data_IF_844564216414
#
_entry.id   IF_844564216414
#
_cell.length_a   1.000
_cell.length_b   1.000
_cell.length_c   1.000
_cell.angle_alpha   90.00
_cell.angle_beta   90.00
_cell.angle_gamma   90.00
#
_symmetry.space_group_name_H-M   'P 1'
#
loop_
_entity.id
_entity.type
_entity.pdbx_description
1 polymer ?
#
# COMPACT_ATOMS: atom_id res chain seq x y z
N UNK A 1 -11.27 -7.31 14.09
CA UNK A 1 -12.08 -7.94 13.29
C UNK A 1 -13.46 -8.05 13.53
N UNK A 2 -14.04 -9.10 14.53
CA UNK A 2 -15.49 -9.03 14.64
C UNK A 2 -16.76 -7.64 14.82
N UNK A 3 -16.18 -6.99 15.54
CA UNK A 3 -17.03 -5.27 15.48
C UNK A 3 -17.05 -5.17 14.13
N UNK A 4 -16.09 -5.05 13.13
CA UNK A 4 -16.15 -4.42 11.70
C UNK A 4 -17.42 -4.96 10.99
N UNK A 5 -17.77 -6.20 11.07
CA UNK A 5 -18.75 -6.81 10.46
C UNK A 5 -20.12 -6.34 11.03
N UNK A 6 -19.97 -5.92 12.08
CA UNK A 6 -21.14 -5.63 13.03
C UNK A 6 -21.53 -4.01 12.83
N UNK A 7 -20.46 -2.86 12.26
CA UNK A 7 -20.59 -1.88 11.85
C UNK A 7 -19.49 -1.41 11.02
N UNK A 8 -19.82 -1.54 9.96
CA UNK A 8 -19.37 -1.42 9.27
C UNK A 8 -19.49 0.02 8.30
N UNK A 9 -20.39 0.44 8.63
CA UNK A 9 -20.52 2.15 8.07
C UNK A 9 -19.60 3.30 9.41
N UNK A 10 -19.13 2.79 10.59
CA UNK A 10 -18.34 3.74 11.51
C UNK A 10 -17.03 2.70 10.99
N UNK A 11 -16.69 1.54 10.92
CA UNK A 11 -15.36 0.83 10.40
C UNK A 11 -14.45 1.39 9.62
N UNK A 12 -14.16 2.06 10.09
CA UNK A 12 -12.65 3.07 9.02
C UNK A 12 -11.69 2.25 8.64
N UNK A 13 -11.60 2.25 7.19
CA UNK A 13 -9.90 1.32 6.87
C UNK A 13 -10.08 2.03 5.26
N UNK A 14 -8.48 1.74 4.85
CA UNK A 14 -7.98 1.99 3.82
C UNK A 14 -7.99 3.80 3.44
N UNK A 15 -8.12 4.03 4.45
CA UNK A 15 -7.90 5.78 4.87
C UNK A 15 -6.79 6.93 4.16
N UNK A 16 -5.74 5.75 3.96
CA UNK A 16 -4.49 6.62 2.84
C UNK A 16 -4.66 6.85 1.54
N UNK A 17 -5.79 5.78 1.24
CA UNK A 17 -6.32 6.57 -0.11
C UNK A 17 -7.34 7.97 -0.42
N UNK A 18 -7.41 8.59 0.55
CA UNK A 18 -7.98 9.91 0.51
C UNK A 18 -6.80 10.49 1.17
N UNK A 19 -6.29 10.55 1.50
CA UNK A 19 -4.84 11.29 1.92
C UNK A 19 -4.21 12.66 1.28
N UNK A 20 -5.15 14.01 1.28
CA UNK A 20 -4.20 14.83 0.47
C UNK A 20 -4.88 14.82 -0.89
N UNK A 21 -5.99 14.47 -0.95
CA UNK A 21 -6.59 14.25 -2.59
C UNK A 21 -8.16 14.76 -2.66
N UNK A 22 -8.58 15.10 -3.91
CA UNK A 22 -9.35 16.14 -3.95
C UNK A 22 -10.70 14.60 -4.28
N UNK A 23 -11.65 15.16 -4.21
CA UNK A 23 -12.92 14.35 -4.00
C UNK A 23 -13.51 13.77 -5.45
N UNK A 24 -13.56 14.47 -5.81
CA UNK A 24 -13.44 13.43 -7.83
C UNK A 24 -12.07 12.88 -8.11
N UNK A 25 -10.94 12.75 -7.52
CA UNK A 25 -10.19 12.13 -7.76
C UNK A 25 -10.18 10.86 -7.04
N UNK A 26 -10.85 10.90 -5.82
CA UNK A 26 -10.85 9.54 -4.88
C UNK A 26 -11.99 9.15 -4.63
N UNK A 27 -13.01 9.29 -5.98
CA UNK A 27 -14.25 9.40 -5.97
C UNK A 27 -14.97 7.73 -6.23
N UNK A 28 -13.87 7.17 -7.16
CA UNK A 28 -14.24 5.55 -7.17
C UNK A 28 -14.12 4.45 -6.12
N UNK A 29 -12.82 5.46 -5.19
CA UNK A 29 -12.61 4.53 -3.84
C UNK A 29 -14.11 5.04 -2.88
N UNK A 30 -14.55 6.45 -2.70
CA UNK A 30 -15.04 6.96 -2.11
C UNK A 30 -16.70 6.14 -2.35
N UNK A 31 -17.01 5.95 -3.74
CA UNK A 31 -18.33 5.05 -4.19
C UNK A 31 -17.95 3.67 -3.38
N UNK A 32 -16.81 3.26 -3.23
CA UNK A 32 -17.13 1.75 -3.12
C UNK A 32 -16.81 1.26 -1.64
N UNK A 33 -16.48 2.39 -0.62
CA UNK A 33 -16.66 2.19 0.78
C UNK A 33 -17.68 1.86 1.50
N UNK A 34 -18.15 1.08 2.56
CA UNK A 34 -19.58 0.64 3.36
C UNK A 34 -19.30 1.99 4.48
N UNK A 35 -18.61 2.70 4.71
CA UNK A 35 -18.64 3.89 5.15
C UNK A 35 -18.70 5.24 4.41
N UNK A 36 -19.19 6.23 5.01
CA UNK A 36 -19.73 7.23 4.24
C UNK A 36 -18.79 8.50 3.97
N UNK A 37 -18.15 8.32 2.70
CA UNK A 37 -17.05 9.92 2.79
C UNK A 37 -18.26 10.91 1.43
N UNK A 38 -17.61 12.22 2.06
CA UNK A 38 -18.76 13.39 1.25
C UNK A 38 -17.52 13.87 1.04
N UNK A 39 -17.83 15.03 -0.50
CA UNK A 39 -17.10 16.09 -0.71
C UNK A 39 -17.66 17.43 0.50
N UNK A 40 -16.74 17.61 0.70
CA UNK A 40 -16.73 19.02 1.74
C UNK A 40 -15.51 19.99 0.83
N UNK A 41 -16.13 21.04 0.54
CA UNK A 41 -15.01 21.87 -0.30
C UNK A 41 -14.17 21.47 -1.32
N UNK A 42 -14.50 20.44 -1.94
CA UNK A 42 -13.86 20.08 -3.24
C UNK A 42 -12.68 18.65 -2.25
N UNK A 43 -12.43 18.70 -0.85
CA UNK A 43 -11.75 17.06 -0.54
C UNK A 43 -12.88 15.90 0.01
N UNK A 44 -12.41 14.85 0.40
CA UNK A 44 -12.83 13.94 0.77
C UNK A 44 -13.13 14.31 2.47
N UNK A 45 -14.07 13.71 3.21
CA UNK A 45 -13.98 13.49 4.63
C UNK A 45 -15.15 12.45 4.94
N UNK A 46 -15.01 12.13 6.18
CA UNK A 46 -15.19 10.78 6.51
C UNK A 46 -16.44 10.93 7.50
N UNK A 47 -17.70 11.06 7.38
CA UNK A 47 -19.04 11.18 7.76
C UNK A 47 -19.00 10.13 9.03
N UNK A 48 -19.23 10.55 10.36
CA UNK A 48 -19.68 9.92 11.65
C UNK A 48 -20.16 9.91 12.42
N UNK A 49 -21.38 9.69 12.24
CA UNK A 49 -22.63 10.23 12.79
C UNK A 49 -22.96 11.87 12.57
N UNK A 50 -22.62 12.78 13.36
CA UNK A 50 -22.99 14.38 12.91
C UNK A 50 -21.33 14.44 12.76
N UNK A 51 -20.21 14.01 12.88
CA UNK A 51 -18.79 14.49 12.87
C UNK A 51 -18.85 14.54 11.58
N UNK A 52 -17.80 15.25 10.88
CA UNK A 52 -16.94 14.96 9.35
C UNK A 52 -15.13 14.39 10.08
N UNK A 53 -14.56 14.17 9.40
CA UNK A 53 -13.28 13.59 9.72
C UNK A 53 -12.90 13.69 8.60
N UNK A 54 -11.44 14.29 8.73
CA UNK A 54 -10.56 14.51 7.69
C UNK A 54 -9.38 13.04 7.55
N UNK A 55 -9.31 13.02 6.27
CA UNK A 55 -8.20 12.07 6.30
C UNK A 55 -6.76 11.78 6.81
N UNK A 56 -6.49 12.97 7.70
CA UNK A 56 -5.29 13.20 8.62
C UNK A 56 -5.81 12.92 10.02
N UNK A 57 -6.91 13.40 10.28
CA UNK A 57 -7.13 12.71 12.44
C UNK A 57 -7.83 11.78 12.04
N UNK A 58 -8.37 10.49 10.88
CA UNK A 58 -8.04 9.57 10.74
C UNK A 58 -6.72 8.28 10.95
N UNK A 59 -5.96 9.27 10.00
CA UNK A 59 -4.39 8.30 10.37
C UNK A 59 -3.91 9.00 11.77
N UNK A 60 -4.23 10.29 12.27
CA UNK A 60 -3.45 10.49 13.42
C UNK A 60 -3.87 9.50 14.42
N UNK A 61 -5.16 9.29 14.50
CA UNK A 61 -5.53 8.24 15.70
C UNK A 61 -4.46 6.70 15.18
N UNK A 62 -4.41 6.09 14.16
CA UNK A 62 -3.57 5.09 14.05
C UNK A 62 -2.35 5.48 14.54
N UNK A 63 -1.64 6.64 13.97
CA UNK A 63 -0.17 7.11 14.58
C UNK A 63 -0.26 7.27 15.67
N UNK A 64 -1.27 7.73 16.35
CA UNK A 64 -1.14 8.03 17.71
C UNK A 64 -1.35 6.23 18.50
N UNK A 65 -1.94 5.45 18.13
CA UNK A 65 -1.95 3.58 18.58
C UNK A 65 0.02 3.23 18.67
N UNK A 66 0.30 3.51 17.23
CA UNK A 66 1.90 3.46 17.23
C UNK A 66 2.59 4.15 18.12
N UNK A 67 2.44 5.69 18.35
CA UNK A 67 3.11 6.12 19.34
C UNK A 67 2.92 5.72 20.69
N UNK A 68 2.15 5.72 21.19
CA UNK A 68 1.59 4.57 22.23
C UNK A 68 2.22 3.09 22.24
N UNK A 69 2.19 2.40 21.43
CA UNK A 69 3.26 1.34 21.51
C UNK A 69 4.60 1.59 21.31
N UNK A 70 4.70 2.50 21.18
CA UNK A 70 6.56 3.01 21.62
C UNK A 70 6.84 3.18 22.73
N UNK A 71 6.12 4.63 23.43
CA UNK A 71 6.18 4.55 24.85
C UNK A 71 5.77 3.44 25.64
N UNK A 72 4.56 2.55 25.21
CA UNK A 72 4.15 1.29 26.16
C UNK A 72 5.51 0.12 26.28
N UNK A 73 6.69 0.56 25.30
CA UNK A 73 7.70 -0.27 25.14
C UNK A 73 8.98 0.56 26.09
N UNK A 74 9.02 1.80 25.79
CA UNK A 74 10.40 2.20 26.08
C UNK A 74 10.39 2.74 27.44
N UNK A 75 8.89 3.41 27.75
CA UNK A 75 8.74 3.46 29.31
C UNK A 75 9.02 5.12 29.74
N UNK A 76 8.91 5.81 28.03
CA UNK A 76 8.53 7.12 27.98
C UNK A 76 8.08 7.47 27.43
N UNK A 77 8.07 9.01 26.90
CA UNK A 77 7.07 9.69 26.06
C UNK A 77 7.98 9.36 25.18
N UNK A 78 6.86 9.59 23.98
CA UNK A 78 8.25 9.66 22.53
C UNK A 78 7.29 10.93 21.45
N UNK A 79 8.21 11.97 21.42
CA UNK A 79 7.89 13.25 20.76
C UNK A 79 7.95 13.36 19.40
N UNK A 80 9.07 12.51 18.83
CA UNK A 80 9.64 12.92 17.21
C UNK A 80 9.14 11.53 16.51
N UNK A 81 9.30 11.69 15.51
CA UNK A 81 8.95 10.85 14.49
C UNK A 81 9.50 10.85 13.00
N UNK A 82 9.91 9.73 12.50
CA UNK A 82 10.47 9.50 10.91
C UNK A 82 8.83 8.63 10.40
N UNK A 83 8.14 9.52 9.15
CA UNK A 83 6.77 8.54 9.15
C UNK A 83 6.93 8.04 7.83
N UNK A 84 6.70 7.42 7.53
CA UNK A 84 6.64 6.67 5.14
C UNK A 84 5.46 7.15 4.75
N UNK A 85 5.61 7.10 3.29
CA UNK A 85 4.92 8.07 2.57
C UNK A 85 5.24 7.27 1.17
N UNK A 86 4.29 6.66 0.44
CA UNK A 86 5.21 6.35 -1.01
C UNK A 86 5.67 7.48 -2.39
N UNK A 87 6.32 7.33 -2.33
CA UNK A 87 7.60 8.17 -3.48
C UNK A 87 6.47 9.10 -4.07
N UNK A 88 5.67 8.19 -4.80
CA UNK A 88 4.98 8.86 -5.71
C UNK A 88 3.24 9.76 -5.04
N UNK A 89 3.64 9.81 -4.13
CA UNK A 89 2.48 10.66 -3.15
C UNK A 89 2.86 12.22 -3.84
N UNK A 90 2.23 13.00 -4.15
CA UNK A 90 2.10 14.41 -4.96
C UNK A 90 2.47 15.09 -3.16
N UNK A 91 2.86 16.77 -3.83
CA UNK A 91 3.40 17.26 -2.37
C UNK A 91 1.51 17.40 -1.34
N UNK A 92 0.80 17.53 -1.97
CA UNK A 92 -0.29 17.12 -0.80
C UNK A 92 -0.49 15.97 -0.12
N UNK A 93 -0.52 15.34 -0.57
CA UNK A 93 -0.38 13.63 -0.34
C UNK A 93 1.03 13.80 1.12
N UNK A 94 1.93 14.09 0.91
CA UNK A 94 2.61 14.69 1.50
C UNK A 94 2.84 15.18 3.10
N UNK A 95 2.34 16.34 2.51
CA UNK A 95 1.87 17.48 3.40
C UNK A 95 0.76 16.90 4.55
N UNK A 96 -0.49 16.20 3.95
CA UNK A 96 -1.42 15.71 4.56
C UNK A 96 -0.70 14.65 5.56
N UNK A 97 -0.38 13.50 5.56
CA UNK A 97 0.63 12.88 6.00
C UNK A 97 1.21 13.41 7.07
N UNK A 98 1.81 14.54 7.14
CA UNK A 98 3.08 15.46 7.94
C UNK A 98 1.71 15.93 9.04
N UNK A 99 0.50 16.63 8.28
CA UNK A 99 -0.39 17.12 9.36
C UNK A 99 -1.07 15.82 10.06
N UNK A 100 -1.25 14.77 9.54
CA UNK A 100 -1.16 13.57 10.56
C UNK A 100 -0.90 13.41 11.49
N UNK A 101 0.81 13.10 11.26
CA UNK A 101 1.50 13.36 12.40
C UNK A 101 1.60 14.36 13.65
N UNK A 102 1.20 15.50 13.35
CA UNK A 102 1.14 16.93 13.48
C UNK A 102 -0.35 16.27 14.83
N UNK A 103 -0.84 16.29 14.20
CA UNK A 103 -2.57 15.56 15.07
C UNK A 103 -2.04 14.52 15.83
N UNK A 104 -1.26 13.49 15.67
CA UNK A 104 -1.39 12.37 16.62
C UNK A 104 0.01 12.95 17.72
N UNK A 105 0.11 14.13 17.59
CA UNK A 105 1.39 14.75 18.93
C UNK A 105 3.11 14.20 18.62
N UNK A 106 3.09 14.21 17.55
CA UNK A 106 4.30 13.61 16.77
C UNK A 106 4.87 15.19 15.85
N UNK A 107 6.52 15.27 15.97
CA UNK A 107 6.56 16.27 15.59
C UNK A 107 7.77 15.04 14.08
N UNK A 108 7.00 15.50 13.06
CA UNK A 108 7.73 14.75 11.88
C UNK A 108 9.31 15.29 11.66
N UNK A 109 9.90 14.80 12.10
CA UNK A 109 11.53 15.02 11.06
C UNK A 109 12.06 14.81 10.20
N UNK A 110 11.20 13.59 9.48
CA UNK A 110 11.47 12.78 7.97
C UNK A 110 10.37 12.78 7.94
N UNK A 111 9.73 13.02 6.50
CA UNK A 111 9.01 12.27 5.54
C UNK A 111 9.93 11.08 5.01
N UNK A 112 9.74 9.78 5.12
CA UNK A 112 11.07 8.63 3.81
C UNK A 112 10.12 8.52 2.79
N UNK A 113 10.56 7.84 2.05
CA UNK A 113 9.60 7.33 0.76
C UNK A 113 9.85 5.55 1.37
N UNK A 114 8.82 4.98 0.93
CA UNK A 114 8.94 3.38 1.46
C UNK A 114 9.85 2.20 0.90
N UNK A 115 10.23 1.93 0.14
CA UNK A 115 11.06 1.34 -0.80
C UNK A 115 12.22 2.09 -0.07
N UNK A 116 12.69 3.31 -0.30
CA UNK A 116 13.64 4.34 -0.10
C UNK A 116 14.10 3.20 1.68
N UNK A 117 13.19 3.39 2.59
CA UNK A 117 13.63 3.34 3.50
C UNK A 117 13.82 1.67 3.80
N UNK A 118 12.82 1.29 2.58
CA UNK A 118 13.37 -0.67 2.72
C UNK A 118 15.16 -1.23 2.04
N UNK A 119 15.07 -0.24 1.51
CA UNK A 119 16.40 -0.10 0.94
C UNK A 119 17.80 0.01 1.81
N UNK A 120 17.17 0.89 2.65
CA UNK A 120 18.27 1.23 3.45
C UNK A 120 18.35 0.16 4.71
N UNK A 121 17.16 -0.53 4.72
CA UNK A 121 17.02 -1.26 5.62
C UNK A 121 18.04 -2.74 5.33
N UNK A 122 17.81 -3.24 3.59
CA UNK A 122 18.69 -4.13 3.44
C UNK A 122 20.04 -3.83 3.43
N UNK A 123 20.30 -2.63 3.02
CA UNK A 123 21.54 -2.01 3.03
C UNK A 123 22.19 -1.60 4.20
N UNK A 124 22.24 -1.22 4.82
CA UNK A 124 23.03 -0.89 6.70
C UNK A 124 24.04 -1.59 6.53
N UNK A 125 23.83 -3.41 6.61
CA UNK A 125 24.77 -4.26 6.28
C UNK A 125 25.93 -4.78 5.39
N UNK A 126 25.73 -3.89 4.17
CA UNK A 126 26.26 -3.86 3.07
C UNK A 126 27.07 -3.12 2.37
N UNK A 127 28.01 -1.71 3.07
CA UNK A 127 28.32 -0.98 2.98
C UNK A 127 29.76 -0.94 1.93
N UNK A 128 30.15 -2.69 1.46
CA UNK A 128 31.32 -2.06 0.96
C UNK A 128 31.30 -2.85 -0.59
N UNK A 129 30.41 -2.78 -1.07
CA UNK A 129 29.72 -3.51 -2.36
C UNK A 129 28.61 -2.26 -3.38
N UNK A 130 29.39 -1.92 -4.23
CA UNK A 130 28.51 -0.94 -5.15
C UNK A 130 27.36 -1.98 -5.57
N UNK A 131 26.00 -2.04 -5.60
CA UNK A 131 25.28 -3.08 -5.88
C UNK A 131 23.71 -2.33 -6.50
N UNK A 132 23.79 -2.43 -7.73
CA UNK A 132 22.35 -2.16 -7.87
C UNK A 132 21.00 -2.41 -8.10
N UNK A 133 20.09 -1.96 -6.95
CA UNK A 133 18.89 -2.84 -6.49
C UNK A 133 17.51 -2.27 -7.35
N UNK A 134 16.56 -3.36 -7.52
CA UNK A 134 15.45 -3.15 -7.58
C UNK A 134 14.23 -3.21 -6.24
N UNK A 135 13.72 -2.55 -5.78
CA UNK A 135 12.85 -2.68 -4.66
C UNK A 135 11.12 -2.65 -5.31
N UNK A 136 10.65 -3.73 -5.32
CA UNK A 136 9.25 -4.09 -6.16
C UNK A 136 8.74 -4.19 -4.51
N UNK A 137 7.14 -3.28 -4.23
CA UNK A 137 6.48 -2.85 -3.20
C UNK A 137 5.02 -2.70 -4.04
N UNK A 138 4.02 -4.50 -3.94
CA UNK A 138 3.22 -4.17 -4.55
C UNK A 138 0.75 -3.96 -2.57
N UNK A 139 0.11 -3.47 -1.38
CA UNK A 139 -1.28 -3.14 -0.43
C UNK A 139 -1.78 -1.40 -1.71
N UNK A 140 -0.77 -0.28 -1.73
CA UNK A 140 -1.20 0.35 -2.58
C UNK A 140 0.09 1.10 -3.08
N UNK A 141 -0.22 0.39 -4.74
CA UNK A 141 1.11 0.12 -5.32
C UNK A 141 2.08 1.07 -5.64
N UNK A 142 3.58 1.48 -5.53
CA UNK A 142 4.56 2.33 -6.55
C UNK A 142 5.48 1.29 -6.58
N UNK A 143 5.94 0.78 -7.95
CA UNK A 143 7.34 -0.10 -8.01
C UNK A 143 8.32 1.20 -8.06
N UNK A 144 9.37 0.74 -7.59
CA UNK A 144 10.58 1.78 -7.52
C UNK A 144 12.08 0.92 -7.89
N UNK A 145 12.20 1.40 -9.06
CA UNK A 145 13.72 0.51 -9.10
C UNK A 145 14.83 1.47 -8.17
N UNK A 146 15.05 1.23 -7.00
CA UNK A 146 16.17 2.29 -6.27
C UNK A 146 17.47 1.52 -6.73
N UNK A 147 17.86 1.94 -7.88
CA UNK A 147 19.22 1.67 -7.94
C UNK A 147 20.42 2.20 -7.03
N UNK A 148 21.03 1.47 -6.15
CA UNK A 148 22.13 2.02 -5.05
C UNK A 148 23.11 1.92 -5.25
N UNK A 149 24.06 3.06 -5.47
CA UNK A 149 25.45 2.81 -5.75
C UNK A 149 26.23 2.70 -4.23
N UNK A 150 26.07 1.76 -3.91
CA UNK A 150 26.76 1.78 -2.26
C UNK A 150 28.24 1.43 -2.28
N UNK A 151 28.62 2.82 -2.71
CA UNK A 151 29.97 3.06 -2.11
C UNK A 151 30.11 4.53 -0.75
N UNK A 152 30.68 3.80 -0.10
CA UNK A 152 30.56 4.61 1.34
C UNK A 152 29.35 5.00 2.27
N UNK A 153 28.29 4.32 1.67
CA UNK A 153 27.42 4.45 2.59
C UNK A 153 26.37 5.72 1.86
N UNK A 154 26.75 5.94 0.99
CA UNK A 154 25.82 6.76 -0.14
C UNK A 154 24.51 5.45 -0.69
N UNK A 155 23.25 6.29 -1.00
CA UNK A 155 22.05 5.69 -1.07
C UNK A 155 21.39 6.66 -2.29
N UNK A 156 21.22 6.73 -3.51
CA UNK A 156 20.90 6.84 -4.62
C UNK A 156 19.18 6.41 -5.36
N UNK A 157 18.24 7.62 -5.71
CA UNK A 157 17.24 6.93 -6.16
C UNK A 157 17.37 7.42 -7.64
N UNK A 158 17.84 6.69 -8.67
CA UNK A 158 17.54 6.65 -9.66
C UNK A 158 16.63 6.89 -11.15
N UNK A 159 15.39 6.30 -10.04
CA UNK A 159 14.02 5.96 -10.57
C UNK A 159 12.79 5.77 -9.65
N UNK A 160 11.46 6.77 -10.07
CA UNK A 160 10.52 5.58 -9.21
C UNK A 160 9.81 6.00 -10.42
N UNK A 161 8.35 5.29 -10.55
CA UNK A 161 6.98 4.84 -10.86
C UNK A 161 6.00 3.98 -10.15
N UNK A 162 4.82 3.96 -10.61
CA UNK A 162 3.82 3.52 -9.70
C UNK A 162 2.21 3.95 -10.17
N UNK A 163 1.25 3.31 -9.60
CA UNK A 163 0.37 3.55 -9.74
C UNK A 163 -1.02 3.63 -8.19
N UNK A 164 -1.60 4.48 -7.92
CA UNK A 164 -1.92 5.31 -6.41
C UNK A 164 -3.21 3.91 -6.16
N UNK A 165 -3.43 3.33 -7.41
CA UNK A 165 -5.13 3.08 -7.68
C UNK A 165 -5.19 1.39 -7.57
N UNK A 166 -4.01 1.00 -7.80
CA UNK A 166 -3.39 -0.66 -7.84
C UNK A 166 -3.24 -1.29 -6.32
N UNK A 167 -3.96 -2.42 -6.16
CA UNK A 167 -3.19 -2.90 -4.54
C UNK A 167 -3.96 -4.09 -4.08
N UNK A 168 -3.64 -4.43 -2.86
CA UNK A 168 -4.15 -5.41 -2.18
C UNK A 168 -5.76 -5.30 -2.22
N UNK A 169 -6.36 -4.29 -2.07
CA UNK A 169 -7.86 -3.95 -1.66
C UNK A 169 -7.87 -4.47 -3.65
N UNK A 170 -7.36 -4.29 -4.28
CA UNK A 170 -8.27 -4.55 -5.86
C UNK A 170 -8.20 -6.31 -5.98
N UNK A 171 -7.03 -6.72 -5.48
CA UNK A 171 -6.57 -7.97 -5.44
C UNK A 171 -8.27 -8.73 -4.62
N UNK A 172 -8.07 -8.39 -3.67
CA UNK A 172 -9.46 -8.68 -3.00
C UNK A 172 -10.77 -8.28 -3.25
N UNK A 173 -11.07 -7.14 -3.91
CA UNK A 173 -12.17 -7.08 -5.15
C UNK A 173 -12.49 -7.87 -6.28
N UNK A 174 -11.40 -8.42 -6.83
CA UNK A 174 -11.11 -9.55 -7.59
C UNK A 174 -12.06 -10.41 -7.12
N UNK A 175 -11.79 -11.11 -5.90
CA UNK A 175 -12.06 -12.50 -5.20
C UNK A 175 -14.28 -11.64 -5.10
N UNK A 176 -14.33 -10.58 -4.06
CA UNK A 176 -15.61 -10.08 -4.07
C UNK A 176 -16.49 -10.08 -5.15
N UNK A 177 -16.07 -9.52 -6.26
CA UNK A 177 -17.04 -9.76 -7.54
C UNK A 177 -17.09 -10.96 -8.00
N UNK A 178 -16.10 -11.96 -8.23
CA UNK A 178 -16.52 -13.42 -8.47
C UNK A 178 -16.89 -14.37 -7.29
N UNK A 179 -17.12 -13.71 -5.50
CA UNK A 179 -18.43 -14.16 -5.10
C UNK A 179 -19.93 -13.84 -5.09
N UNK A 180 -19.63 -12.49 -5.42
CA UNK A 180 -21.06 -11.54 -5.55
C UNK A 180 -21.92 -12.07 -6.80
N UNK A 181 -20.89 -12.36 -8.24
CA UNK A 181 -21.42 -12.51 -9.39
C UNK A 181 -21.79 -14.23 -9.12
N UNK A 182 -21.33 -15.29 -8.97
CA UNK A 182 -21.40 -16.77 -8.56
C UNK A 182 -22.75 -16.80 -7.74
N UNK A 183 -22.61 -15.94 -6.62
CA UNK A 183 -23.61 -16.36 -5.64
C UNK A 183 -24.84 -16.13 -6.32
N UNK A 184 -24.85 -14.87 -6.98
CA UNK A 184 -26.26 -14.09 -7.90
C UNK A 184 -26.48 -14.95 -9.36
N UNK A 185 -25.69 -15.86 -9.46
CA UNK A 185 -26.06 -16.72 -10.15
C UNK A 185 -26.65 -18.52 -9.38
N UNK A 186 -25.91 -18.32 -8.69
CA UNK A 186 -26.88 -19.83 -7.83
C UNK A 186 -28.11 -19.15 -7.18
N UNK A 187 -28.32 -18.23 -6.87
CA UNK A 187 -29.55 -17.98 -5.83
C UNK A 187 -30.34 -16.69 -5.73
N UNK A 188 -30.02 -15.90 -7.29
CA UNK A 188 -30.30 -14.70 -7.50
C UNK A 188 -30.24 -13.80 -6.96
N UNK A 189 -29.79 -13.84 -6.03
CA UNK A 189 -29.26 -12.57 -4.86
C UNK A 189 -28.06 -11.97 -5.10
N UNK A 190 -28.62 -9.90 -5.23
CA UNK A 190 -27.35 -9.63 -5.22
C UNK A 190 -26.61 -8.99 -3.77
N UNK A 191 -25.70 -9.70 -3.21
CA UNK A 191 -25.01 -9.36 -2.47
C UNK A 191 -24.33 -7.78 -1.92
N UNK A 192 -23.87 -7.48 -3.37
CA UNK A 192 -23.60 -5.64 -3.31
C UNK A 192 -24.65 -5.13 -2.43
N UNK A 193 -25.50 -5.27 -2.02
CA UNK A 193 -26.60 -4.45 -1.73
C UNK A 193 -26.71 -4.54 0.09
N UNK A 194 -25.93 -5.70 0.68
CA UNK A 194 -25.71 -5.74 1.86
C UNK A 194 -24.79 -5.22 2.51
N UNK A 195 -24.53 -3.83 3.33
CA UNK A 195 -23.12 -4.12 3.63
C UNK A 195 -22.62 -5.16 4.51
N UNK A 196 -23.37 -5.61 5.38
CA UNK A 196 -22.73 -6.46 6.18
C UNK A 196 -22.69 -7.92 5.80
N UNK A 197 -22.98 -8.06 4.67
CA UNK A 197 -22.80 -9.05 4.03
C UNK A 197 -21.33 -9.09 2.94
N UNK A 198 -21.49 -7.59 2.32
CA UNK A 198 -20.05 -7.14 2.02
C UNK A 198 -18.97 -6.99 2.45
N UNK A 199 -18.53 -6.29 3.76
CA UNK A 199 -17.78 -6.52 4.94
C UNK A 199 -17.52 -7.95 5.31
N UNK A 200 -17.93 -8.69 5.60
CA UNK A 200 -17.89 -10.41 5.33
C UNK A 200 -17.70 -11.26 4.01
N UNK A 201 -17.91 -10.73 3.14
CA UNK A 201 -17.06 -10.95 1.89
C UNK A 201 -15.57 -10.34 1.91
N UNK A 202 -15.70 -9.58 1.91
CA UNK A 202 -14.25 -8.51 1.88
C UNK A 202 -13.16 -9.53 3.19
N UNK A 203 -13.50 -9.86 4.54
CA UNK A 203 -12.75 -10.57 5.52
C UNK A 203 -12.71 -11.97 4.71
N UNK A 204 -13.40 -12.53 4.29
CA UNK A 204 -13.05 -13.95 3.66
C UNK A 204 -12.36 -14.04 2.20
N UNK A 205 -12.69 -12.90 1.29
CA UNK A 205 -12.00 -12.42 0.43
C UNK A 205 -10.41 -12.33 0.30
N UNK A 206 -10.02 -11.67 1.31
CA UNK A 206 -8.77 -11.19 1.96
C UNK A 206 -8.02 -12.46 2.73
N UNK A 207 -8.93 -13.33 3.57
CA UNK A 207 -7.99 -14.29 4.05
C UNK A 207 -8.24 -15.57 2.71
N UNK A 208 -8.61 -15.81 1.92
CA UNK A 208 -8.59 -16.63 0.58
C UNK A 208 -7.44 -16.33 0.13
N UNK A 209 -6.99 -14.57 -0.25
CA UNK A 209 -5.64 -14.30 -0.97
C UNK A 209 -4.72 -14.35 -0.25
N UNK A 210 -5.03 -14.60 0.83
CA UNK A 210 -3.72 -15.05 1.86
C UNK A 210 -3.54 -16.68 1.92
N UNK A 211 -4.36 -17.69 2.16
CA UNK A 211 -4.34 -19.01 1.75
C UNK A 211 -4.04 -19.36 0.46
N UNK A 212 -4.34 -18.99 -0.46
CA UNK A 212 -3.76 -19.29 -1.90
C UNK A 212 -2.57 -19.06 -2.16
N UNK A 213 -1.99 -17.83 -1.39
CA UNK A 213 -0.62 -17.37 -1.03
C UNK A 213 0.31 -18.64 -0.96
N UNK A 214 -0.11 -19.43 0.14
CA UNK A 214 0.79 -20.81 0.47
C UNK A 214 -0.14 -21.79 0.15
N UNK A 215 -1.28 -22.11 -0.40
CA UNK A 215 -2.18 -23.35 -0.66
C UNK A 215 -2.11 -23.19 -2.13
N UNK A 216 -2.78 -24.55 -2.95
CA UNK A 216 -3.04 -24.52 -4.33
C UNK A 216 -4.63 -23.88 -4.13
N UNK A 217 -5.90 -24.49 -2.97
CA UNK A 217 -6.87 -24.52 -2.74
C UNK A 217 -7.35 -23.80 -1.67
N UNK A 218 -8.60 -23.27 -1.59
CA UNK A 218 -9.27 -23.07 -0.35
C UNK A 218 -10.85 -22.66 -0.67
N UNK A 219 -11.33 -22.92 0.46
CA UNK A 219 -12.81 -23.25 0.72
C UNK A 219 -13.70 -21.68 1.41
N UNK A 220 -14.17 -20.85 0.59
CA UNK A 220 -14.59 -19.81 1.50
C UNK A 220 -16.56 -20.09 2.03
N UNK A 221 -16.60 -20.40 2.87
CA UNK A 221 -17.74 -20.96 3.28
C UNK A 221 -18.31 -19.60 4.93
N UNK A 222 -19.49 -19.21 4.03
CA UNK A 222 -20.03 -18.00 5.06
C UNK A 222 -21.69 -18.26 5.25
N UNK A 223 -21.83 -19.12 6.27
CA UNK A 223 -23.14 -19.60 6.70
C UNK A 223 -23.65 -18.25 6.93
N UNK A 224 -25.13 -18.09 6.45
CA UNK A 224 -26.03 -16.87 6.76
C UNK A 224 -25.52 -15.92 6.38
N UNK A 225 -25.06 -15.47 5.60
CA UNK A 225 -24.56 -14.37 4.26
C UNK A 225 -25.56 -13.57 4.05
N UNK A 226 -26.57 -13.74 4.22
CA UNK A 226 -28.29 -13.16 3.74
C UNK A 226 -29.04 -13.72 3.99
N UNK A 227 -30.17 -13.64 3.54
CA UNK A 227 -31.48 -13.92 3.64
C UNK A 227 -32.74 -13.54 2.74
N UNK A 228 -33.74 -14.58 2.14
CA UNK A 228 -34.53 -14.40 1.76
C UNK A 228 -35.73 -14.56 2.27
N UNK A 229 -37.16 -13.70 2.02
CA UNK A 229 -38.11 -14.78 2.57
C UNK A 229 -38.58 -15.08 3.79
N UNK A 230 -37.19 -14.53 4.43
CA UNK A 230 -37.08 -15.45 5.93
C UNK A 230 -35.98 -16.87 5.97
N UNK A 231 -36.00 -17.38 4.80
CA UNK A 231 -34.98 -18.30 4.79
C UNK A 231 -33.86 -17.61 4.66
N UNK A 232 -32.47 -18.41 5.71
CA UNK A 232 -31.14 -18.15 5.38
C UNK A 232 -30.56 -18.74 4.32
N UNK A 233 -29.75 -17.86 3.68
CA UNK A 233 -28.96 -18.21 2.56
C UNK A 233 -27.53 -18.70 3.39
N UNK A 234 -26.59 -19.37 2.60
CA UNK A 234 -24.80 -19.80 3.22
C UNK A 234 -24.32 -19.52 1.77
N UNK A 235 -23.11 -19.31 1.38
CA UNK A 235 -22.38 -19.07 0.67
C UNK A 235 -21.31 -20.46 0.95
N UNK A 236 -21.46 -21.43 -0.30
CA UNK A 236 -20.20 -22.11 0.13
C UNK A 236 -19.54 -22.05 -1.69
N UNK A 237 -18.27 -21.50 -1.73
CA UNK A 237 -17.65 -21.90 -2.92
C UNK A 237 -15.90 -21.98 -2.96
N UNK A 238 -15.41 -23.09 -3.11
CA UNK A 238 -13.98 -23.48 -3.47
C UNK A 238 -13.14 -22.89 -4.71
N UNK A 239 -12.07 -22.02 -4.39
CA UNK A 239 -11.42 -21.52 -5.38
C UNK A 239 -9.88 -22.05 -5.56
N UNK A 240 -9.65 -22.36 -6.75
CA UNK A 240 -8.19 -22.17 -6.99
C UNK A 240 -7.21 -21.46 -6.96
N UNK A 241 -5.75 -21.34 -6.77
CA UNK A 241 -4.43 -20.42 -7.05
C UNK A 241 -5.11 -19.94 -8.29
N UNK A 242 -4.93 -21.38 -9.24
CA UNK A 242 -4.83 -20.83 -10.59
C UNK A 242 -6.17 -20.39 -11.51
N UNK A 243 -7.08 -20.65 -10.40
CA UNK A 243 -8.61 -19.22 -10.91
C UNK A 243 -8.55 -18.35 -10.42
N UNK A 244 -8.26 -17.75 -9.42
CA UNK A 244 -7.59 -16.49 -8.90
C UNK A 244 -6.73 -15.68 -10.14
N UNK A 245 -5.14 -16.56 -10.21
CA UNK A 245 -4.53 -16.36 -10.85
C UNK A 245 -5.00 -15.42 -12.54
N UNK A 246 -5.71 -16.73 -12.75
CA UNK A 246 -6.86 -16.32 -14.25
C UNK A 246 -7.57 -14.73 -13.67
N UNK A 247 -8.49 -14.65 -12.94
CA UNK A 247 -9.43 -13.58 -12.32
C UNK A 247 -8.50 -12.43 -12.09
N UNK A 248 -7.25 -12.65 -11.64
CA UNK A 248 -6.53 -11.24 -11.41
C UNK A 248 -5.37 -10.77 -12.69
N UNK A 249 -5.69 -11.64 -13.44
CA UNK A 249 -4.81 -11.61 -14.81
C UNK A 249 -4.08 -10.24 -14.75
N UNK A 250 -4.73 -9.06 -15.32
CA UNK A 250 -4.91 -8.05 -15.52
C UNK A 250 -3.92 -7.15 -14.72
N UNK A 251 -4.45 -7.35 -13.48
CA UNK A 251 -3.77 -6.49 -12.18
C UNK A 251 -2.66 -7.29 -11.83
N UNK A 252 -2.17 -8.25 -12.25
CA UNK A 252 -0.67 -8.79 -12.13
C UNK A 252 -0.03 -8.28 -13.28
N UNK A 253 -0.48 -8.24 -14.62
CA UNK A 253 0.02 -7.72 -15.54
C UNK A 253 0.08 -6.14 -15.79
N UNK A 254 -0.81 -5.30 -15.07
CA UNK A 254 -0.58 -3.80 -14.94
C UNK A 254 0.92 -3.11 -13.89
N UNK A 255 1.18 -4.28 -13.25
CA UNK A 255 2.24 -4.35 -12.03
C UNK A 255 3.97 -4.05 -13.20
N UNK A 256 3.78 -4.54 -14.56
CA UNK A 256 5.00 -4.66 -14.66
C UNK A 256 5.32 -3.85 -15.58
N UNK A 257 4.19 -2.45 -16.29
CA UNK A 257 4.24 -1.66 -16.63
C UNK A 257 5.21 -0.40 -15.93
N UNK A 258 5.05 -0.46 -14.98
CA UNK A 258 5.89 0.90 -14.04
C UNK A 258 7.24 -0.22 -13.91
N UNK A 259 7.71 -0.75 -13.86
CA UNK A 259 9.04 -1.79 -14.09
C UNK A 259 9.81 -1.66 -14.99
N UNK A 260 9.04 -1.54 -16.47
CA UNK A 260 9.68 -0.95 -17.73
C UNK A 260 9.86 0.35 -17.91
N UNK A 261 9.05 1.15 -16.98
CA UNK A 261 9.09 2.82 -17.01
C UNK A 261 10.24 3.26 -16.47
N UNK A 262 10.65 2.60 -14.89
CA UNK A 262 11.58 2.98 -13.93
C UNK A 262 13.02 2.34 -14.96
N UNK A 263 13.14 1.23 -15.16
CA UNK A 263 14.38 0.63 -15.48
C UNK A 263 14.58 1.60 -17.09
N UNK A 264 13.66 2.00 -17.66
CA UNK A 264 14.07 2.73 -18.89
C UNK A 264 14.40 4.28 -18.57
N UNK A 265 13.62 4.93 -17.63
CA UNK A 265 13.98 6.07 -16.94
C UNK A 265 15.51 6.35 -16.13
N UNK A 266 16.06 4.96 -15.31
CA UNK A 266 17.09 5.06 -14.99
C UNK A 266 18.25 4.56 -15.92
N UNK A 267 18.17 4.74 -16.82
CA UNK A 267 18.68 4.11 -18.54
C UNK A 267 19.14 3.13 -18.37
N UNK A 268 18.80 1.86 -17.36
CA UNK A 268 19.40 0.32 -17.39
C UNK A 268 18.68 -0.19 -18.20
N UNK A 269 18.91 -1.76 -18.17
CA UNK A 269 18.81 -2.97 -18.50
C UNK A 269 18.68 -3.71 -17.02
N UNK A 270 17.73 -4.82 -17.48
CA UNK A 270 17.63 -5.93 -16.38
C UNK A 270 18.89 -6.61 -16.00
N UNK A 271 19.32 -6.88 -16.72
CA UNK A 271 20.66 -7.41 -16.33
C UNK A 271 21.88 -6.03 -15.76
N UNK A 272 21.63 -5.28 -15.70
CA UNK A 272 22.23 -4.05 -14.95
C UNK A 272 21.66 -4.09 -13.48
N UNK A 273 20.50 -4.78 -12.85
CA UNK A 273 20.23 -4.74 -11.34
C UNK A 273 21.00 -6.16 -11.04
N UNK A 274 21.32 -6.21 -9.85
CA UNK A 274 21.99 -7.10 -9.11
C UNK A 274 21.10 -7.83 -7.92
N UNK A 275 20.19 -7.35 -6.81
CA UNK A 275 19.02 -7.80 -6.54
C UNK A 275 17.91 -7.07 -6.42
N UNK A 276 16.84 -8.55 -6.71
CA UNK A 276 15.31 -7.51 -6.15
C UNK A 276 14.54 -7.79 -5.05
N UNK A 277 14.61 -6.84 -4.07
CA UNK A 277 13.80 -6.62 -2.97
C UNK A 277 12.37 -6.95 -3.37
N UNK A 278 11.75 -7.65 -2.37
CA UNK A 278 9.87 -7.91 -2.40
C UNK A 278 9.59 -7.00 -1.06
N UNK A 279 8.76 -6.37 -1.29
CA UNK A 279 8.24 -5.17 0.32
C UNK A 279 6.52 -5.52 0.26
N UNK A 280 6.15 -5.55 1.41
CA UNK A 280 4.52 -5.93 1.39
C UNK A 280 3.90 -7.27 1.03
N UNK A 281 3.24 -7.70 2.04
CA UNK A 281 2.66 -8.82 1.94
C UNK A 281 1.71 -9.45 0.66
N UNK A 282 1.49 -8.67 -0.19
CA UNK A 282 0.95 -8.91 -1.25
C UNK A 282 1.40 -9.59 -2.62
N UNK A 283 3.35 -9.02 -2.18
CA UNK A 283 4.78 -9.72 -3.19
C UNK A 283 4.14 -11.30 -2.45
N UNK A 284 3.51 -11.71 -1.47
CA UNK A 284 3.73 -13.10 -1.04
C UNK A 284 3.09 -13.87 -2.54
N UNK A 285 2.04 -13.01 -3.38
CA UNK A 285 0.93 -14.00 -3.76
C UNK A 285 2.52 -14.74 -5.14
N UNK A 286 2.31 -15.91 -5.36
CA UNK A 286 2.71 -17.00 -6.24
C UNK A 286 3.34 -16.41 -7.50
N UNK A 287 2.18 -15.78 -8.33
CA UNK A 287 1.99 -14.93 -10.09
C UNK A 287 3.16 -14.07 -9.65
N UNK A 288 3.03 -13.02 -8.83
CA UNK A 288 3.36 -11.94 -8.99
C UNK A 288 4.85 -11.80 -8.53
N UNK A 289 5.49 -12.95 -7.34
CA UNK A 289 6.84 -13.56 -7.63
C UNK A 289 7.49 -13.77 -8.79
N UNK A 290 6.57 -14.77 -10.09
CA UNK A 290 7.07 -15.22 -10.79
C UNK A 290 7.13 -14.07 -12.10
N UNK A 291 5.75 -13.03 -11.58
CA UNK A 291 6.11 -12.14 -13.21
C UNK A 291 7.78 -11.29 -12.53
N UNK A 292 7.67 -10.63 -11.37
CA UNK A 292 9.03 -10.45 -11.20
C UNK A 292 10.61 -10.85 -11.64
N UNK A 293 10.45 -12.30 -11.07
CA UNK A 293 11.35 -13.02 -11.44
C UNK A 293 11.69 -13.08 -13.21
N UNK A 294 10.98 -13.88 -13.62
CA UNK A 294 10.78 -13.45 -15.58
C UNK A 294 11.25 -11.95 -16.09
N UNK A 295 10.99 -11.07 -15.31
CA UNK A 295 11.66 -9.86 -15.63
C UNK A 295 12.89 -9.85 -15.80
N UNK A 296 12.91 -9.77 -14.29
CA UNK A 296 14.68 -9.08 -14.15
C UNK A 296 15.68 -10.30 -14.15
N UNK A 297 15.08 -11.76 -14.69
CA UNK A 297 15.93 -13.06 -15.17
C UNK A 297 16.44 -13.61 -13.61
N UNK A 298 16.26 -13.52 -12.47
CA UNK A 298 16.84 -13.80 -11.09
C UNK A 298 15.81 -13.63 -10.01
N UNK A 299 16.23 -14.59 -8.91
CA UNK A 299 15.18 -14.74 -7.82
C UNK A 299 15.29 -13.57 -6.81
N UNK A 300 13.82 -13.00 -6.20
CA UNK A 300 14.13 -12.26 -5.32
C UNK A 300 14.59 -12.09 -4.34
N UNK A 301 15.35 -11.43 -3.39
CA UNK A 301 15.89 -11.09 -2.49
C UNK A 301 15.08 -12.06 -0.82
N UNK A 302 15.94 -12.81 -0.44
CA UNK A 302 14.87 -13.52 0.93
C UNK A 302 15.75 -12.57 2.03
N UNK A 303 16.73 -11.43 1.87
CA UNK A 303 16.99 -10.71 3.04
C UNK A 303 16.34 -10.21 3.92
N UNK A 304 14.98 -9.62 3.58
CA UNK A 304 14.27 -8.62 4.79
C UNK A 304 13.02 -9.72 4.47
N UNK A 305 12.03 -9.26 6.06
CA UNK A 305 11.02 -9.30 6.10
C UNK A 305 10.12 -8.01 5.20
N UNK A 306 9.27 -8.62 4.09
CA UNK A 306 8.65 -7.64 3.38
C UNK A 306 7.38 -7.05 4.43
N UNK A 307 7.10 -7.78 5.66
CA UNK A 307 5.78 -6.59 6.26
C UNK A 307 6.65 -5.39 7.20
N UNK A 308 7.88 -5.54 7.73
CA UNK A 308 8.72 -5.00 8.48
C UNK A 308 9.60 -3.52 8.01
N UNK A 309 9.69 -4.46 7.26
CA UNK A 309 11.26 -3.74 6.32
C UNK A 309 11.14 -2.52 5.89
N UNK A 310 10.09 -1.78 5.52
CA UNK A 310 9.88 -0.17 5.59
C UNK A 310 9.64 0.56 6.77
N UNK A 311 9.22 -0.10 7.66
CA UNK A 311 9.39 0.55 9.33
C UNK A 311 10.86 0.27 10.02
N UNK A 312 11.66 -0.63 9.81
CA UNK A 312 13.22 -0.85 10.09
C UNK A 312 13.45 0.56 9.66
N UNK A 313 13.42 0.32 8.42
CA UNK A 313 14.43 1.72 7.59
C UNK A 313 13.68 3.16 7.94
N UNK A 314 12.46 3.34 8.41
CA UNK A 314 12.00 4.81 9.16
C UNK A 314 12.85 4.78 10.26
N UNK A 315 12.98 3.90 11.27
CA UNK A 315 13.59 3.57 12.45
C UNK A 315 15.47 3.87 12.00
N UNK A 316 15.70 3.45 11.33
CA UNK A 316 17.39 3.85 11.02
C UNK A 316 17.43 4.96 10.04
N UNK A 317 16.80 5.87 9.38
CA UNK A 317 16.44 6.95 9.23
C UNK A 317 16.09 8.28 10.25
N UNK A 318 15.88 7.56 10.85
CA UNK A 318 16.01 8.30 12.83
C UNK A 318 16.78 8.32 13.30
N UNK A 319 17.07 7.11 13.60
CA UNK A 319 18.90 6.99 14.22
C UNK A 319 20.21 7.99 13.07
N UNK A 320 20.28 8.07 12.04
CA UNK A 320 20.79 9.06 11.13
C UNK A 320 20.55 10.48 11.75
N UNK A 321 18.97 10.96 11.82
CA UNK A 321 18.82 12.22 12.18
C UNK A 321 19.36 12.44 13.52
N UNK A 322 19.10 11.77 14.68
CA UNK A 322 20.05 11.99 15.52
C UNK A 322 21.69 11.54 15.81
N UNK A 323 21.96 11.20 14.82
CA UNK A 323 23.67 10.96 14.88
C UNK A 323 23.88 9.84 15.73
N UNK A 324 23.15 8.54 16.07
CA UNK A 324 23.72 7.66 16.74
C UNK A 324 24.25 6.68 16.37
N UNK A 325 25.34 6.75 17.41
CA UNK A 325 26.72 5.95 17.64
C UNK A 325 26.65 4.47 17.13
N UNK A 326 27.03 4.20 15.99
CA UNK A 326 27.03 2.59 14.80
C UNK A 326 26.34 2.34 13.72
N UNK A 327 25.69 3.63 14.00
CA UNK A 327 24.64 4.10 12.53
C UNK A 327 25.43 4.49 11.47
N UNK A 328 26.21 4.06 10.41
CA UNK A 328 27.34 5.15 9.63
C UNK A 328 27.12 5.94 9.22
N UNK A 329 27.94 6.41 8.07
CA UNK A 329 27.77 7.88 7.78
C UNK A 329 26.88 7.62 6.02
N UNK A 330 25.66 7.25 6.53
CA UNK A 330 24.37 6.87 5.52
C UNK A 330 24.08 7.93 4.52
N UNK A 331 24.38 8.36 3.89
CA UNK A 331 23.82 9.92 2.69
C UNK A 331 22.85 9.42 1.53
N UNK A 332 21.99 9.69 2.34
CA UNK A 332 20.63 9.50 1.42
C UNK A 332 19.80 10.79 0.33
N UNK A 333 20.13 10.26 -0.77
CA UNK A 333 19.85 11.04 -2.32
C UNK A 333 18.48 10.56 -2.66
N UNK A 334 17.16 11.56 -2.40
CA UNK A 334 16.30 10.95 -2.73
C UNK A 334 15.23 12.11 -4.17
N UNK A 335 14.50 11.86 -4.48
CA UNK A 335 14.07 12.40 -5.90
C UNK A 335 12.66 12.59 -5.82
N UNK A 336 12.30 13.88 -6.59
CA UNK A 336 11.19 14.34 -6.93
C UNK A 336 10.16 13.22 -7.65
N UNK A 337 8.79 12.66 -7.64
CA UNK A 337 8.73 11.39 -8.47
C UNK A 337 7.80 12.08 -9.57
N UNK A 338 7.78 14.02 -9.14
CA UNK A 338 6.40 13.91 -10.53
C UNK A 338 7.36 15.56 -11.55
N UNK A 339 7.13 15.47 -12.58
CA UNK A 339 7.77 16.68 -13.10
C UNK A 339 6.68 17.64 -12.36
N UNK A 340 7.61 18.70 -11.76
CA UNK A 340 7.25 20.01 -11.20
C UNK A 340 6.95 20.88 -12.76
N UNK A 341 5.91 21.21 -13.20
CA UNK A 341 5.55 22.39 -14.26
C UNK A 341 4.91 23.46 -13.53
N UNK A 342 4.78 24.72 -14.54
CA UNK A 342 4.02 25.50 -14.16
C UNK A 342 3.05 25.94 -15.40
N UNK A 343 1.91 26.62 -15.12
CA UNK A 343 0.69 27.02 -16.80
C UNK A 343 1.13 27.95 -16.68
N UNK A 344 1.59 28.81 -18.39
CA UNK A 344 1.89 29.68 -18.60
C UNK A 344 0.74 30.52 -19.38
N UNK A 345 0.65 31.61 -19.45
CA UNK A 345 -1.15 31.74 -20.45
C UNK A 345 -0.24 31.76 -22.27
N UNK A 346 -0.88 31.08 -22.94
CA UNK A 346 -0.10 31.17 -23.90
C UNK A 346 -0.34 31.63 -24.95
N UNK A 347 0.49 33.00 -25.51
CA UNK A 347 0.24 33.78 -26.19
C UNK A 347 -0.21 33.14 -27.46
N UNK A 348 -1.56 33.08 -27.75
CA UNK A 348 -2.24 32.71 -29.07
C UNK A 348 -1.52 33.68 -30.19
N UNK A 349 -1.10 32.67 -31.09
CA UNK A 349 -0.62 33.22 -32.64
C UNK A 349 -1.94 33.74 -33.19
N UNK A 350 -1.78 34.92 -33.65
CA UNK A 350 -2.64 35.19 -34.83
C UNK A 350 -2.46 34.88 -36.42
#
# INVERSE_FOLDING_TARGET
LQQAITNPTKTIYSIKRFMGETYEQSKKEAESMPYTVINENGYPRVQIDDRKYTPQEISAMVLQKMKKTAEDYLGQEVTDAVITVPAYFSDSQRQATKEAGQIAGLNVQRIVNEPTAAALAYGVDKNDKDMNIAVFDPWWWYFRNLHLTFGGGVFEVLSTNGDTHLGGDDFDRVFINWLIDGFKADEGIDLSKDPMAMQRLKEAAEKAKIELSSSTSTEINLPYITAEGGVPKHLVKTLTRSQFEQLAHDLIQACLVPCQNAIRDAKLSTSDIDEVILVGGSSRIPAVQTLVKNYFGKEPSKGVNPDEVVAVGAAIQGAVLNKEEGVGNIVLLDVTPLTLGIETMGCGRR
#
